data_IF_735412608849
#
_entry.id   IF_735412608849
#
_cell.length_a   1.000
_cell.length_b   1.000
_cell.length_c   1.000
_cell.angle_alpha   90.00
_cell.angle_beta   90.00
_cell.angle_gamma   90.00
#
_symmetry.space_group_name_H-M   'P 1'
#
loop_
_entity.id
_entity.type
_entity.pdbx_description
1 polymer ?
#
# COMPACT_ATOMS: atom_id res chain seq x y z
N UNK A 1 6.92 -0.18 27.04
CA UNK A 1 7.36 -0.69 25.70
C UNK A 1 6.56 0.50 25.04
N UNK A 2 6.44 1.18 23.51
CA UNK A 2 5.35 0.75 22.75
C UNK A 2 6.18 0.36 20.77
N UNK A 3 5.84 -0.26 20.49
CA UNK A 3 6.51 -0.69 18.89
C UNK A 3 5.32 -0.35 18.35
N UNK A 4 5.60 1.62 17.99
CA UNK A 4 5.18 2.74 17.14
C UNK A 4 5.59 3.36 16.43
N UNK A 5 6.46 2.64 15.05
CA UNK A 5 6.98 3.51 14.33
C UNK A 5 6.39 3.34 12.49
N UNK A 6 5.87 2.11 12.72
CA UNK A 6 5.45 1.59 11.28
C UNK A 6 4.22 1.42 10.30
N UNK A 7 3.44 2.46 11.37
CA UNK A 7 1.96 2.42 10.86
C UNK A 7 0.95 3.24 10.26
N UNK A 8 2.05 3.91 9.77
CA UNK A 8 1.82 4.77 8.54
C UNK A 8 2.20 5.28 7.26
N UNK A 9 2.30 3.98 6.76
CA UNK A 9 2.69 4.14 5.42
C UNK A 9 2.08 3.79 4.12
N UNK A 10 1.50 2.72 4.90
CA UNK A 10 0.37 2.02 3.85
C UNK A 10 -0.57 3.04 3.56
N UNK A 11 -1.68 2.87 5.00
CA UNK A 11 -2.68 3.82 4.81
C UNK A 11 -2.37 5.31 4.26
N UNK A 12 -1.69 6.17 4.43
CA UNK A 12 -0.99 7.20 3.99
C UNK A 12 -0.70 7.45 2.16
N UNK A 13 -0.25 6.65 2.06
CA UNK A 13 -0.02 6.14 0.18
C UNK A 13 -1.49 6.23 -0.17
N UNK A 14 -1.82 4.86 0.32
CA UNK A 14 -3.44 4.78 -0.12
C UNK A 14 -4.85 5.75 -0.18
N UNK A 15 -4.64 7.00 1.26
CA UNK A 15 -5.31 7.95 0.98
C UNK A 15 -4.77 9.20 0.52
N UNK A 16 -3.84 9.17 -0.06
CA UNK A 16 -3.24 10.24 -1.11
C UNK A 16 -3.53 9.91 -2.79
N UNK A 17 -3.51 8.39 -2.88
CA UNK A 17 -4.23 7.99 -4.30
C UNK A 17 -5.93 8.44 -4.19
N UNK A 18 -6.46 7.70 -2.68
CA UNK A 18 -7.72 8.17 -3.09
C UNK A 18 -7.81 9.78 -3.25
N UNK A 19 -7.31 11.34 -2.62
CA UNK A 19 -6.89 12.62 -3.00
C UNK A 19 -6.86 12.73 -4.37
N UNK A 20 -5.73 11.61 -5.15
CA UNK A 20 -5.54 11.84 -6.50
C UNK A 20 -6.25 11.72 -7.36
N UNK A 21 -7.10 10.61 -7.28
CA UNK A 21 -8.23 10.40 -7.93
C UNK A 21 -9.72 11.35 -7.98
N UNK A 22 -10.05 11.94 -6.76
CA UNK A 22 -10.71 13.31 -6.61
C UNK A 22 -10.30 14.13 -7.06
N UNK A 23 -8.51 14.49 -7.23
CA UNK A 23 -8.26 15.71 -8.10
C UNK A 23 -8.33 15.68 -9.39
N UNK A 24 -8.07 14.31 -9.97
CA UNK A 24 -8.27 13.59 -11.49
C UNK A 24 -9.87 13.89 -12.02
N UNK A 25 -10.61 13.64 -11.28
CA UNK A 25 -11.90 13.96 -11.53
C UNK A 25 -12.36 15.50 -11.86
N UNK A 26 -11.42 16.63 -11.03
CA UNK A 26 -11.63 17.84 -11.77
C UNK A 26 -11.67 18.09 -12.67
N UNK A 27 -12.55 18.99 -13.30
CA UNK A 27 -12.95 19.36 -15.17
C UNK A 27 -11.62 21.11 -15.18
N UNK A 28 -11.49 21.03 -13.96
CA UNK A 28 -10.62 22.17 -14.16
C UNK A 28 -9.02 22.58 -13.73
N UNK A 29 -8.71 21.38 -13.65
CA UNK A 29 -7.11 20.63 -13.80
C UNK A 29 -6.30 20.94 -15.01
N UNK A 30 -5.28 21.50 -14.85
CA UNK A 30 -4.62 21.68 -16.14
C UNK A 30 -3.83 20.36 -16.36
N UNK A 31 -3.01 20.38 -17.78
CA UNK A 31 -2.48 19.17 -18.11
C UNK A 31 -1.31 18.99 -17.37
N UNK A 32 -0.52 19.91 -17.63
CA UNK A 32 0.72 19.60 -16.84
C UNK A 32 0.89 19.17 -15.25
N UNK A 33 -0.61 19.56 -14.56
CA UNK A 33 -0.76 19.18 -13.00
C UNK A 33 -1.43 17.95 -13.26
N UNK A 34 -2.45 17.52 -14.29
CA UNK A 34 -2.75 15.91 -14.54
C UNK A 34 -1.71 15.19 -14.84
N UNK A 35 -0.77 15.33 -15.46
CA UNK A 35 0.23 14.46 -15.65
C UNK A 35 1.32 14.29 -14.43
N UNK A 36 1.59 15.16 -13.45
CA UNK A 36 2.13 15.46 -12.46
C UNK A 36 1.55 14.46 -11.44
N UNK A 37 0.84 14.44 -11.24
CA UNK A 37 -0.45 13.97 -10.70
C UNK A 37 -0.95 12.19 -10.92
N UNK A 38 -1.23 11.78 -11.94
CA UNK A 38 -0.86 10.77 -12.76
C UNK A 38 0.03 9.88 -12.07
N UNK A 39 1.35 10.84 -11.98
CA UNK A 39 2.78 9.94 -12.24
C UNK A 39 2.68 9.84 -10.42
N UNK A 40 2.65 10.38 -9.74
CA UNK A 40 2.34 10.67 -8.79
C UNK A 40 1.70 9.10 -8.08
N UNK A 41 0.35 8.73 -8.79
CA UNK A 41 -0.43 7.57 -8.24
C UNK A 41 -0.08 6.61 -8.81
N UNK A 42 0.71 6.56 -10.10
CA UNK A 42 1.51 5.57 -10.52
C UNK A 42 2.17 4.97 -9.67
N UNK A 43 3.39 5.94 -8.74
CA UNK A 43 4.16 5.55 -7.53
C UNK A 43 4.00 5.08 -6.14
N UNK A 44 2.48 5.58 -5.83
CA UNK A 44 2.23 5.39 -4.84
C UNK A 44 1.45 4.30 -4.68
N UNK A 45 0.82 3.75 -5.91
CA UNK A 45 0.25 2.45 -6.19
C UNK A 45 0.90 1.52 -6.43
N UNK A 46 2.38 1.68 -6.43
CA UNK A 46 3.26 0.61 -6.87
C UNK A 46 3.70 0.13 -5.29
N UNK A 47 4.12 1.12 -4.70
CA UNK A 47 4.21 0.68 -3.24
C UNK A 47 3.21 0.51 -2.23
N UNK A 48 1.66 0.48 -2.34
CA UNK A 48 0.58 -0.13 -1.79
C UNK A 48 0.82 -1.66 -2.33
N UNK A 49 1.09 -1.82 -3.88
CA UNK A 49 0.76 -3.11 -4.28
C UNK A 49 1.89 -4.23 -3.59
N UNK A 50 3.37 -3.22 -3.52
CA UNK A 50 4.81 -4.05 -2.85
C UNK A 50 3.97 -4.33 -1.47
N UNK A 51 3.76 -3.74 -0.36
CA UNK A 51 3.55 -3.46 0.73
C UNK A 51 2.51 -4.73 1.13
N UNK A 52 1.27 -4.84 0.52
CA UNK A 52 0.27 -6.07 0.08
C UNK A 52 1.07 -7.23 -0.15
N UNK A 53 1.77 -7.50 -0.97
CA UNK A 53 2.48 -8.92 -1.41
C UNK A 53 3.52 -9.24 -0.26
N UNK A 54 4.36 -8.15 0.50
CA UNK A 54 5.13 -8.51 1.07
C UNK A 54 4.05 -8.83 2.27
N UNK A 55 3.13 -8.43 2.95
CA UNK A 55 2.34 -8.80 4.04
C UNK A 55 2.14 -10.29 3.70
N UNK A 56 1.17 -10.61 2.64
CA UNK A 56 0.58 -11.95 2.12
C UNK A 56 1.76 -13.10 1.97
N UNK A 57 3.08 -12.46 1.63
CA UNK A 57 4.06 -13.50 1.86
C UNK A 57 4.53 -13.77 3.27
N UNK A 58 4.23 -12.93 4.13
CA UNK A 58 4.77 -13.30 5.55
C UNK A 58 3.86 -14.17 6.14
N UNK A 59 2.51 -13.80 5.64
CA UNK A 59 1.28 -14.70 6.11
C UNK A 59 1.50 -15.95 5.43
N UNK A 60 1.88 -16.16 4.99
CA UNK A 60 2.16 -17.46 4.07
C UNK A 60 2.89 -18.27 4.76
N UNK A 61 4.50 -17.65 5.60
CA UNK A 61 5.95 -18.04 5.26
C UNK A 61 5.10 -18.58 7.24
N UNK A 62 4.11 -17.50 7.93
CA UNK A 62 3.62 -17.69 9.03
C UNK A 62 2.61 -19.47 9.19
N UNK A 63 1.76 -18.95 8.17
CA UNK A 63 1.02 -20.70 8.01
C UNK A 63 1.92 -21.56 8.09
N UNK A 64 2.75 -21.30 7.11
CA UNK A 64 3.50 -22.96 7.18
C UNK A 64 4.06 -22.87 8.28
N UNK A 65 5.12 -22.27 8.88
CA UNK A 65 5.22 -22.35 10.43
C UNK A 65 4.76 -23.04 11.47
N UNK A 66 3.34 -22.79 11.29
CA UNK A 66 2.25 -22.83 12.21
C UNK A 66 1.77 -24.69 11.99
N UNK A 67 1.72 -24.96 10.80
CA UNK A 67 1.29 -26.63 9.94
C UNK A 67 2.22 -27.58 10.62
N UNK A 68 4.00 -27.02 10.49
CA UNK A 68 4.81 -27.80 11.41
C UNK A 68 4.97 -27.86 12.34
N UNK A 69 4.53 -27.29 13.33
CA UNK A 69 4.04 -27.32 14.88
C UNK A 69 3.18 -28.19 15.13
N UNK A 70 2.52 -28.17 14.05
CA UNK A 70 0.74 -28.98 14.40
C UNK A 70 1.05 -30.94 14.27
N UNK A 71 2.71 -30.78 13.09
CA UNK A 71 2.24 -32.26 13.00
C UNK A 71 4.06 -33.24 14.04
N UNK A 72 3.98 -32.32 14.29
CA UNK A 72 5.12 -32.78 15.71
C UNK A 72 4.70 -33.19 16.95
N UNK A 73 3.14 -33.44 17.13
CA UNK A 73 2.29 -33.65 18.57
C UNK A 73 1.18 -34.53 18.39
#
# INVERSE_FOLDING_TARGET
>A
MPRTKKKNNFEKDLKRLEEISILLEDNEIGLDDALALYEEGIKLSKNCVKKLNDAQLKITELKKDLSEISSDT
#
